data_IF_174380026509
#
_entry.id   IF_174380026509
#
_cell.length_a   1.000
_cell.length_b   1.000
_cell.length_c   1.000
_cell.angle_alpha   90.00
_cell.angle_beta   90.00
_cell.angle_gamma   90.00
#
_symmetry.space_group_name_H-M   'P 1'
#
loop_
_entity.id
_entity.type
_entity.pdbx_description
1 polymer ?
#
# COMPACT_ATOMS: atom_id res chain seq x y z
N UNK A 1 -10.32 -18.81 18.48
CA UNK A 1 -10.64 -17.79 17.56
C UNK A 1 -11.75 -17.93 16.94
N UNK A 2 -12.17 -19.54 16.74
CA UNK A 2 -13.76 -19.73 16.07
C UNK A 2 -14.66 -19.40 17.02
N UNK A 3 -14.40 -19.90 18.64
CA UNK A 3 -15.72 -19.47 19.72
C UNK A 3 -16.57 -18.27 19.74
N UNK A 4 -15.81 -17.10 19.58
CA UNK A 4 -15.85 -16.21 19.15
C UNK A 4 -17.00 -15.64 18.57
N UNK A 5 -16.83 -15.96 17.54
CA UNK A 5 -17.30 -15.59 16.12
C UNK A 5 -18.81 -16.27 16.03
N UNK A 6 -18.89 -17.87 16.24
CA UNK A 6 -19.46 -18.47 17.11
C UNK A 6 -20.55 -18.40 17.58
N UNK A 7 -19.93 -17.26 18.61
CA UNK A 7 -21.01 -16.63 19.84
C UNK A 7 -21.85 -15.58 19.21
N UNK A 8 -21.35 -14.62 18.37
CA UNK A 8 -21.31 -13.24 17.95
C UNK A 8 -22.34 -14.00 17.06
N UNK A 9 -22.30 -15.11 16.62
CA UNK A 9 -23.85 -15.63 15.37
C UNK A 9 -25.24 -15.91 15.99
N UNK A 10 -24.80 -16.42 17.36
CA UNK A 10 -25.82 -16.89 18.31
C UNK A 10 -26.80 -16.30 18.34
N UNK A 11 -26.79 -15.08 18.42
CA UNK A 11 -28.15 -14.15 18.56
C UNK A 11 -28.31 -13.63 20.13
N UNK A 12 -27.14 -14.58 20.82
CA UNK A 12 -27.19 -14.41 22.60
C UNK A 12 -27.27 -12.49 22.96
N UNK A 13 -25.92 -11.81 22.16
CA UNK A 13 -25.82 -10.59 22.68
C UNK A 13 -27.23 -9.75 22.07
N UNK A 14 -27.60 -9.87 21.06
CA UNK A 14 -28.91 -8.72 21.32
C UNK A 14 -29.91 -9.37 22.49
N UNK A 15 -30.20 -10.20 22.54
CA UNK A 15 -31.21 -11.09 24.29
C UNK A 15 -29.94 -10.44 25.12
N UNK A 16 -29.11 -10.55 25.37
CA UNK A 16 -28.36 -9.52 26.29
C UNK A 16 -28.63 -8.24 26.50
N UNK A 17 -28.86 -7.75 25.42
CA UNK A 17 -28.94 -5.50 25.11
C UNK A 17 -29.76 -5.51 25.44
N UNK A 18 -31.45 -6.62 25.05
CA UNK A 18 -32.63 -6.07 25.33
C UNK A 18 -33.24 -6.60 26.81
N UNK A 19 -32.35 -7.35 27.45
CA UNK A 19 -32.64 -7.86 28.71
C UNK A 19 -33.42 -9.02 29.12
N UNK A 20 -33.29 -10.10 28.04
CA UNK A 20 -33.99 -10.76 27.86
C UNK A 20 -33.20 -12.26 28.22
N UNK A 21 -32.22 -11.97 28.61
CA UNK A 21 -31.57 -13.30 29.34
C UNK A 21 -31.68 -13.46 30.68
N UNK A 22 -31.59 -14.71 31.36
CA UNK A 22 -31.51 -15.15 32.55
C UNK A 22 -30.50 -14.61 33.04
N UNK A 23 -30.36 -14.82 34.37
CA UNK A 23 -29.41 -13.93 35.04
C UNK A 23 -27.81 -14.78 34.92
N UNK A 24 -28.05 -16.31 34.76
CA UNK A 24 -27.15 -17.12 34.68
C UNK A 24 -26.36 -16.65 33.39
N UNK A 25 -27.16 -16.47 32.27
CA UNK A 25 -26.50 -16.07 30.91
C UNK A 25 -25.99 -14.59 31.01
N UNK A 26 -26.75 -14.08 31.72
CA UNK A 26 -26.12 -12.74 31.59
C UNK A 26 -24.49 -12.84 32.01
N UNK A 27 -24.91 -13.29 33.16
CA UNK A 27 -22.69 -13.83 34.05
C UNK A 27 -22.19 -14.35 32.57
N UNK A 28 -22.68 -15.20 31.80
CA UNK A 28 -21.70 -15.91 31.04
C UNK A 28 -21.46 -14.62 29.94
N UNK A 29 -22.29 -14.35 29.27
CA UNK A 29 -22.05 -12.93 28.40
C UNK A 29 -20.99 -11.96 28.79
N UNK A 30 -20.80 -11.33 30.17
CA UNK A 30 -20.38 -10.80 30.81
C UNK A 30 -18.71 -11.41 31.22
N UNK A 31 -18.42 -12.63 31.46
CA UNK A 31 -17.11 -13.28 31.18
C UNK A 31 -16.80 -13.36 29.92
N UNK A 32 -18.08 -13.71 28.84
CA UNK A 32 -16.85 -13.75 27.66
C UNK A 32 -16.85 -12.74 27.12
N UNK A 33 -17.93 -11.27 27.18
CA UNK A 33 -17.18 -9.96 26.81
C UNK A 33 -15.60 -9.88 27.53
N UNK A 34 -15.54 -10.42 29.03
CA UNK A 34 -14.54 -9.63 29.62
C UNK A 34 -13.18 -10.74 29.03
N UNK A 35 -13.15 -11.73 28.42
CA UNK A 35 -11.90 -12.71 28.02
C UNK A 35 -11.60 -12.67 26.76
N UNK A 36 -12.89 -11.84 25.81
CA UNK A 36 -12.82 -11.62 24.36
C UNK A 36 -13.41 -10.58 23.39
N UNK A 37 -12.25 -9.76 23.63
CA UNK A 37 -12.79 -8.31 23.35
C UNK A 37 -13.75 -7.89 21.53
N UNK A 38 -13.41 -8.66 20.78
CA UNK A 38 -14.38 -9.01 19.69
C UNK A 38 -15.88 -9.23 20.26
N UNK A 39 -16.18 -9.85 21.05
CA UNK A 39 -17.50 -10.06 22.02
C UNK A 39 -17.77 -8.86 22.68
N UNK A 40 -16.97 -8.10 22.72
CA UNK A 40 -17.09 -6.82 23.93
C UNK A 40 -17.50 -5.81 22.79
N UNK A 41 -16.82 -5.60 22.01
CA UNK A 41 -17.29 -4.53 20.60
C UNK A 41 -18.06 -5.15 19.87
N UNK A 42 -19.11 -5.96 20.15
CA UNK A 42 -20.06 -6.02 19.43
C UNK A 42 -21.59 -6.16 20.31
N UNK A 43 -20.93 -6.24 21.29
CA UNK A 43 -22.21 -5.58 22.31
C UNK A 43 -22.35 -4.48 22.18
N UNK A 44 -21.01 -3.71 22.37
CA UNK A 44 -21.65 -2.00 21.95
C UNK A 44 -21.53 -1.09 21.11
N UNK A 45 -21.28 -2.54 19.80
CA UNK A 45 -22.59 -1.70 18.29
C UNK A 45 -23.85 -2.33 18.68
N UNK A 46 -24.28 -2.84 19.41
CA UNK A 46 -25.57 -3.90 19.65
C UNK A 46 -26.14 -2.53 20.15
N UNK A 47 -25.43 -1.93 21.42
CA UNK A 47 -26.36 -0.88 22.76
C UNK A 47 -25.93 0.20 21.67
N UNK A 48 -25.48 0.89 20.73
CA UNK A 48 -25.01 2.14 20.18
C UNK A 48 -26.63 1.80 18.98
N UNK A 49 -26.99 0.42 18.48
CA UNK A 49 -27.44 0.53 17.38
C UNK A 49 -29.28 0.53 18.16
N UNK A 50 -29.37 0.03 19.48
CA UNK A 50 -30.72 0.29 20.43
C UNK A 50 -30.65 1.78 20.50
N UNK A 51 -29.81 2.45 20.99
CA UNK A 51 -29.69 3.63 21.29
C UNK A 51 -30.19 4.69 20.71
N UNK A 52 -29.60 4.54 18.81
CA UNK A 52 -30.09 5.10 17.65
C UNK A 52 -31.78 4.97 17.70
N UNK A 53 -31.83 3.95 17.67
CA UNK A 53 -33.49 3.23 17.64
C UNK A 53 -34.57 3.84 18.46
N UNK A 54 -33.74 4.45 20.14
CA UNK A 54 -34.75 4.37 21.16
C UNK A 54 -35.19 6.15 20.73
N UNK A 55 -33.62 6.99 20.52
CA UNK A 55 -33.73 8.53 20.49
C UNK A 55 -34.07 8.42 18.87
N UNK A 56 -34.31 8.00 18.34
CA UNK A 56 -35.72 8.29 16.81
C UNK A 56 -36.76 8.00 16.95
N UNK A 57 -36.97 7.15 17.76
CA UNK A 57 -37.96 6.84 18.60
C UNK A 57 -39.01 7.59 19.90
N UNK A 58 -38.33 8.67 19.99
CA UNK A 58 -38.20 9.38 21.33
C UNK A 58 -40.06 9.48 21.87
N UNK A 59 -40.70 9.71 23.26
CA UNK A 59 -41.63 9.56 23.39
C UNK A 59 -41.63 11.21 24.44
N UNK A 60 -42.37 12.10 24.29
CA UNK A 60 -42.43 13.15 25.35
C UNK A 60 -42.52 12.78 27.01
N UNK A 61 -41.60 13.25 27.69
CA UNK A 61 -41.91 12.69 29.03
C UNK A 61 -43.38 13.70 29.67
N UNK A 62 -44.01 12.88 30.23
CA UNK A 62 -44.61 13.81 31.59
C UNK A 62 -44.08 14.95 31.54
N UNK A 63 -45.11 15.99 31.94
CA UNK A 63 -44.85 17.07 32.49
C UNK A 63 -44.47 17.20 34.39
N UNK A 64 -42.91 17.93 34.04
CA UNK A 64 -42.77 17.59 35.84
C UNK A 64 -42.01 16.56 35.83
N UNK A 65 -42.04 15.81 35.47
CA UNK A 65 -41.27 14.44 35.66
C UNK A 65 -39.87 14.16 36.10
N UNK A 66 -39.17 15.83 35.37
CA UNK A 66 -37.70 15.97 35.78
C UNK A 66 -37.41 16.18 36.70
N UNK A 67 -38.42 17.37 37.77
CA UNK A 67 -38.40 17.97 38.52
C UNK A 67 -38.96 16.51 39.82
N UNK A 68 -39.45 15.74 39.54
CA UNK A 68 -39.76 14.54 40.43
C UNK A 68 -38.41 13.45 40.43
N UNK A 69 -37.50 13.18 39.34
CA UNK A 69 -36.15 12.47 39.16
C UNK A 69 -35.35 13.72 39.82
N UNK A 70 -34.83 14.83 39.71
CA UNK A 70 -33.92 15.46 40.97
C UNK A 70 -34.86 15.71 41.82
N UNK A 71 -35.80 16.10 42.47
CA UNK A 71 -36.43 15.52 43.76
C UNK A 71 -35.44 14.40 44.78
N UNK A 72 -35.88 13.30 43.90
CA UNK A 72 -35.52 11.79 44.58
C UNK A 72 -34.26 11.85 44.43
N UNK A 73 -33.60 12.29 43.49
CA UNK A 73 -31.80 11.76 43.68
C UNK A 73 -31.01 13.40 44.50
N UNK A 74 -31.96 13.64 45.07
CA UNK A 74 -31.39 15.33 46.01
C UNK A 74 -30.76 16.02 45.41
N UNK A 75 -31.25 16.08 43.97
CA UNK A 75 -30.51 17.37 43.30
C UNK A 75 -31.46 18.87 43.55
N UNK A 76 -32.39 18.39 44.03
CA UNK A 76 -33.79 19.99 44.25
C UNK A 76 -32.86 20.64 45.37
N UNK A 77 -32.56 21.61 45.00
CA UNK A 77 -32.18 22.46 46.24
C UNK A 77 -33.43 22.68 46.62
N UNK A 78 -34.34 23.10 47.55
CA UNK A 78 -35.20 23.60 48.10
C UNK A 78 -35.45 25.26 48.54
N UNK A 79 -34.64 26.17 48.26
CA UNK A 79 -34.46 27.02 48.18
C UNK A 79 -34.14 28.27 46.84
N UNK A 80 -35.44 28.67 46.59
CA UNK A 80 -35.11 30.09 46.02
C UNK A 80 -35.30 31.19 47.40
N UNK A 81 -34.34 31.25 47.92
CA UNK A 81 -33.75 32.77 48.86
C UNK A 81 -32.79 32.98 47.80
N UNK A 82 -33.17 34.13 47.62
CA UNK A 82 -32.57 35.90 47.34
C UNK A 82 -31.64 35.61 48.40
N UNK A 83 -30.53 34.33 47.80
CA UNK A 83 -29.09 35.21 48.35
C UNK A 83 -28.79 36.41 47.50
N UNK A 84 -28.81 37.72 48.12
CA UNK A 84 -27.75 38.62 47.66
C UNK A 84 -26.63 38.17 47.43
N UNK A 85 -26.21 38.38 46.01
CA UNK A 85 -24.88 38.09 45.83
C UNK A 85 -24.33 38.39 46.21
N UNK A 86 -23.32 37.64 47.37
CA UNK A 86 -22.13 37.95 47.97
C UNK A 86 -21.00 38.36 47.07
N UNK A 87 -20.90 39.85 46.82
CA UNK A 87 -20.13 40.51 45.62
C UNK A 87 -18.76 39.60 46.18
N UNK A 88 -18.37 38.59 45.87
CA UNK A 88 -16.99 38.45 45.89
C UNK A 88 -15.96 39.24 44.39
N UNK A 89 -15.30 40.33 45.11
CA UNK A 89 -14.56 40.83 43.71
C UNK A 89 -13.88 39.70 42.97
N UNK A 90 -14.12 39.95 41.71
CA UNK A 90 -13.13 38.46 40.97
C UNK A 90 -11.82 38.86 40.96
N UNK A 91 -11.05 39.19 41.27
CA UNK A 91 -9.54 39.16 41.46
C UNK A 91 -9.03 38.22 41.23
N UNK A 92 -8.99 38.71 40.11
CA UNK A 92 -8.38 37.20 38.48
C UNK A 92 -7.63 36.54 39.39
N UNK A 93 -7.55 35.53 39.47
CA UNK A 93 -6.74 34.37 40.09
C UNK A 93 -6.35 34.35 38.57
N UNK A 94 -4.87 34.81 38.99
CA UNK A 94 -3.83 35.45 37.87
C UNK A 94 -3.76 34.10 36.99
N UNK A 95 -3.66 34.24 35.75
CA UNK A 95 -4.23 33.30 34.56
C UNK A 95 -2.84 32.61 34.22
N UNK A 96 -2.21 31.85 35.43
CA UNK A 96 -0.82 31.83 35.24
C UNK A 96 -0.36 30.41 34.65
N UNK A 97 -1.43 29.52 34.62
CA UNK A 97 -0.71 27.77 34.07
C UNK A 97 -1.77 27.41 32.98
N UNK A 98 -3.10 27.84 32.22
CA UNK A 98 -3.20 27.60 30.92
C UNK A 98 -2.54 28.08 30.20
N UNK A 99 -1.87 29.28 30.13
CA UNK A 99 -1.01 29.86 28.96
C UNK A 99 0.24 28.91 29.00
N UNK A 100 0.80 28.15 29.54
CA UNK A 100 1.95 27.06 29.40
C UNK A 100 1.18 25.94 29.07
N UNK A 101 0.20 25.18 29.18
CA UNK A 101 -0.42 23.99 28.14
C UNK A 101 -0.82 24.60 27.29
N UNK A 102 -1.39 25.52 26.63
CA UNK A 102 -1.45 25.89 25.23
C UNK A 102 -0.20 26.08 24.22
N UNK A 103 0.83 26.39 25.10
CA UNK A 103 2.46 26.61 24.51
C UNK A 103 3.20 25.37 24.08
N UNK A 104 2.38 24.61 25.03
CA UNK A 104 3.24 23.02 24.58
C UNK A 104 3.11 22.29 23.64
N UNK A 105 1.05 22.41 23.67
CA UNK A 105 0.23 22.15 22.55
C UNK A 105 0.52 22.56 21.35
N UNK A 106 1.11 24.07 20.99
CA UNK A 106 1.69 24.61 20.21
C UNK A 106 2.77 23.99 19.04
N UNK A 107 3.42 23.65 20.02
CA UNK A 107 5.35 23.32 19.84
C UNK A 107 5.04 21.88 19.48
N UNK A 108 4.12 21.15 19.75
CA UNK A 108 3.59 19.78 19.58
C UNK A 108 3.59 19.80 18.36
N UNK A 109 2.40 20.64 17.87
CA UNK A 109 1.03 20.55 16.88
C UNK A 109 2.68 20.59 15.75
N UNK A 110 3.66 21.73 16.26
CA UNK A 110 4.49 22.52 15.20
C UNK A 110 5.84 20.84 14.93
N UNK A 111 5.89 20.28 16.14
CA UNK A 111 6.82 19.08 15.42
C UNK A 111 5.96 17.95 14.90
N UNK A 112 4.75 17.80 15.10
CA UNK A 112 4.10 16.67 14.18
C UNK A 112 4.23 17.14 13.04
N UNK A 113 3.95 18.38 12.57
CA UNK A 113 3.73 18.74 10.73
C UNK A 113 4.79 18.88 10.62
N UNK A 114 6.07 18.97 11.25
CA UNK A 114 7.60 19.22 10.56
C UNK A 114 8.28 17.43 10.47
N UNK A 115 7.83 16.46 11.46
CA UNK A 115 7.73 15.38 11.25
C UNK A 115 7.11 14.86 10.10
N UNK A 116 5.58 15.11 9.83
CA UNK A 116 4.77 14.58 8.36
C UNK A 116 5.72 15.21 7.26
N UNK A 117 6.23 16.66 6.98
CA UNK A 117 6.75 17.40 5.59
C UNK A 117 7.95 16.04 5.72
N UNK A 118 8.91 16.13 6.65
CA UNK A 118 10.03 15.51 6.63
C UNK A 118 9.59 13.79 5.93
N UNK A 119 8.12 13.00 6.48
CA UNK A 119 7.72 11.42 5.85
C UNK A 119 7.43 11.59 4.63
N UNK A 120 6.95 12.79 4.16
CA UNK A 120 6.27 12.72 2.56
C UNK A 120 7.67 13.20 1.94
N UNK A 121 8.47 14.29 2.01
CA UNK A 121 9.59 14.68 1.40
C UNK A 121 10.74 13.16 1.30
N UNK A 122 10.88 11.64 2.44
CA UNK A 122 11.50 10.78 2.25
C UNK A 122 10.95 9.71 1.36
N UNK A 123 9.26 9.66 1.61
CA UNK A 123 8.32 8.90 1.00
C UNK A 123 8.46 9.41 -0.76
N UNK A 124 8.37 10.70 -1.27
CA UNK A 124 8.71 11.30 -2.37
C UNK A 124 10.17 11.23 -2.97
N UNK A 125 10.90 10.97 -2.55
CA UNK A 125 12.71 10.63 -2.77
C UNK A 125 12.77 9.00 -2.97
N UNK A 126 11.58 8.53 -1.98
CA UNK A 126 11.74 6.39 -2.54
C UNK A 126 11.46 6.52 -3.74
N UNK A 127 10.10 7.07 -3.88
CA UNK A 127 9.40 6.45 -5.12
C UNK A 127 9.95 7.29 -6.34
N UNK A 128 11.26 8.13 -6.37
CA UNK A 128 11.45 8.58 -7.92
C UNK A 128 12.94 7.60 -7.89
N UNK A 129 13.16 7.08 -6.75
CA UNK A 129 14.20 6.22 -6.60
C UNK A 129 14.62 4.92 -7.29
N UNK A 130 12.87 4.50 -7.23
CA UNK A 130 12.17 3.26 -7.49
C UNK A 130 12.31 3.33 -9.10
N UNK A 131 11.63 4.65 -9.09
CA UNK A 131 11.62 4.95 -10.86
C UNK A 131 12.79 4.80 -11.56
N UNK A 132 13.63 4.95 -11.25
CA UNK A 132 15.19 5.10 -11.83
C UNK A 132 15.75 3.90 -11.97
N UNK A 133 15.26 3.27 -10.72
CA UNK A 133 16.05 1.33 -10.26
C UNK A 133 14.89 0.86 -11.69
N UNK A 134 13.88 0.70 -11.90
CA UNK A 134 13.01 -0.03 -13.18
C UNK A 134 13.55 0.69 -14.58
N UNK A 135 13.75 1.77 -14.62
CA UNK A 135 14.83 2.15 -15.42
C UNK A 135 15.49 1.64 -16.26
N UNK A 136 17.03 1.44 -15.25
CA UNK A 136 18.00 0.99 -15.05
C UNK A 136 17.74 -0.72 -15.22
N UNK A 137 16.96 -1.22 -14.89
CA UNK A 137 16.53 -2.33 -15.35
C UNK A 137 16.01 -3.02 -16.53
N UNK A 138 15.45 -2.23 -17.09
CA UNK A 138 15.01 -1.97 -18.40
C UNK A 138 15.89 -1.93 -19.51
N UNK A 139 16.94 -0.97 -19.12
CA UNK A 139 17.80 -0.23 -20.56
C UNK A 139 19.19 -1.44 -20.00
N UNK A 140 19.31 -2.21 -19.06
CA UNK A 140 19.78 -3.32 -19.23
C UNK A 140 19.63 -4.39 -19.32
N UNK A 141 18.40 -4.84 -19.80
CA UNK A 141 17.65 -5.78 -19.95
C UNK A 141 18.07 -5.44 -21.50
N UNK A 142 17.44 -4.59 -22.25
CA UNK A 142 17.68 -4.34 -23.61
C UNK A 142 19.19 -4.30 -23.95
N UNK A 143 20.31 -3.88 -23.52
CA UNK A 143 21.87 -4.09 -23.38
C UNK A 143 22.15 -5.13 -23.85
N UNK A 144 21.94 -6.27 -22.58
CA UNK A 144 21.67 -7.66 -22.63
C UNK A 144 21.85 -8.23 -24.35
N UNK A 145 20.21 -8.32 -24.07
CA UNK A 145 19.50 -8.75 -25.71
C UNK A 145 20.74 -8.20 -26.60
N UNK A 146 20.99 -6.92 -26.83
CA UNK A 146 21.56 -6.24 -27.48
C UNK A 146 22.93 -7.34 -27.85
N UNK A 147 23.81 -6.96 -27.03
CA UNK A 147 25.26 -7.94 -26.45
C UNK A 147 25.59 -9.32 -26.81
N UNK A 148 24.31 -10.05 -25.99
CA UNK A 148 23.86 -11.24 -27.35
C UNK A 148 23.94 -11.31 -28.77
N UNK A 149 23.05 -10.42 -29.38
CA UNK A 149 22.98 -10.54 -30.48
C UNK A 149 24.18 -10.52 -31.25
N UNK A 150 25.32 -9.19 -30.90
CA UNK A 150 26.15 -8.79 -31.18
C UNK A 150 26.97 -10.24 -31.26
N UNK A 151 27.24 -10.87 -30.17
CA UNK A 151 28.01 -12.17 -29.61
C UNK A 151 27.61 -13.11 -30.71
N UNK A 152 26.65 -13.50 -31.11
CA UNK A 152 26.30 -14.20 -31.81
C UNK A 152 26.40 -13.90 -33.27
N UNK A 153 26.39 -12.97 -33.70
CA UNK A 153 26.69 -12.19 -35.36
C UNK A 153 28.01 -12.19 -35.16
N UNK A 154 29.22 -11.62 -34.72
CA UNK A 154 30.10 -11.93 -34.18
C UNK A 154 30.76 -13.50 -34.58
N UNK A 155 30.30 -14.34 -34.01
CA UNK A 155 30.80 -15.92 -33.33
C UNK A 155 30.42 -16.57 -34.81
N UNK A 156 29.05 -15.94 -35.76
CA UNK A 156 28.91 -16.69 -37.16
C UNK A 156 29.69 -16.15 -37.94
N UNK A 157 30.30 -14.39 -37.80
CA UNK A 157 31.17 -14.15 -38.88
C UNK A 157 32.80 -14.75 -38.39
N UNK A 158 33.42 -15.05 -37.53
CA UNK A 158 34.22 -15.84 -37.38
C UNK A 158 34.19 -17.54 -37.28
N UNK A 159 33.43 -18.06 -37.39
CA UNK A 159 32.97 -19.51 -37.73
C UNK A 159 32.80 -19.51 -39.59
N UNK A 160 32.28 -17.94 -39.88
CA UNK A 160 32.78 -18.38 -41.67
C UNK A 160 33.87 -18.10 -42.29
N UNK A 161 34.33 -16.84 -41.50
CA UNK A 161 35.88 -16.65 -41.64
C UNK A 161 36.78 -18.19 -41.67
N UNK A 162 36.47 -18.67 -40.51
CA UNK A 162 37.28 -20.21 -40.43
C UNK A 162 37.04 -21.03 -41.76
N UNK A 163 35.78 -20.82 -42.25
CA UNK A 163 34.94 -21.63 -43.32
C UNK A 163 36.04 -21.38 -44.37
N UNK A 164 36.16 -20.20 -44.89
CA UNK A 164 37.10 -19.63 -45.82
C UNK A 164 38.64 -19.72 -45.57
N UNK A 165 39.04 -19.63 -44.32
CA UNK A 165 40.28 -20.23 -44.49
C UNK A 165 40.60 -21.91 -44.51
N UNK A 166 39.97 -22.60 -43.83
CA UNK A 166 39.53 -24.25 -44.36
C UNK A 166 39.74 -23.98 -45.53
N UNK A 167 38.97 -23.34 -46.38
CA UNK A 167 39.02 -23.57 -48.08
C UNK A 167 40.14 -23.14 -48.72
N UNK A 168 40.75 -22.20 -48.35
CA UNK A 168 42.08 -21.21 -48.56
C UNK A 168 43.43 -22.17 -48.40
N UNK A 169 43.18 -23.40 -47.46
CA UNK A 169 44.70 -24.40 -46.85
C UNK A 169 44.16 -25.80 -47.38
N UNK A 170 43.05 -25.59 -48.08
CA UNK A 170 43.19 -27.25 -48.72
C UNK A 170 44.14 -27.18 -50.05
N UNK A 171 44.68 -27.62 -50.62
CA UNK A 171 45.65 -27.76 -52.00
C UNK A 171 44.71 -28.22 -53.23
N UNK A 172 43.77 -28.77 -53.31
CA UNK A 172 42.58 -29.27 -54.11
C UNK A 172 41.84 -27.91 -54.53
N UNK A 173 41.71 -26.92 -54.19
CA UNK A 173 40.52 -25.79 -54.95
C UNK A 173 41.52 -25.13 -55.81
N UNK A 174 40.74 -24.99 -57.18
CA UNK A 174 41.64 -24.47 -58.67
C UNK A 174 40.46 -23.18 -58.62
N UNK A 175 41.42 -22.30 -58.93
CA UNK A 175 40.74 -20.93 -59.00
C UNK A 175 40.91 -20.76 -60.48
N UNK A 176 39.41 -20.21 -61.08
CA UNK A 176 39.34 -20.28 -62.79
C UNK A 176 38.22 -18.68 -62.46
N UNK A 177 39.44 -17.52 -62.93
CA UNK A 177 39.24 -16.46 -63.31
C UNK A 177 38.82 -15.92 -64.69
N UNK A 178 37.49 -15.59 -64.41
CA UNK A 178 36.30 -15.36 -65.74
C UNK A 178 36.44 -14.19 -66.19
N UNK A 179 36.59 -13.94 -67.24
CA UNK A 179 37.15 -12.35 -67.97
C UNK A 179 35.85 -11.95 -68.15
N UNK A 180 35.82 -10.68 -67.34
CA UNK A 180 34.29 -10.03 -67.77
C UNK A 180 34.15 -9.23 -69.05
N UNK A 181 32.65 -9.03 -69.39
CA UNK A 181 31.92 -8.48 -70.62
C UNK A 181 32.03 -7.02 -69.96
N UNK A 182 31.50 -6.86 -71.52
CA UNK A 182 32.17 -4.44 -71.86
C UNK A 182 31.93 -3.91 -70.76
N UNK A 183 30.91 -3.82 -69.98
CA UNK A 183 31.10 -3.40 -68.84
C UNK A 183 31.70 -3.60 -67.24
N UNK A 184 32.23 -2.28 -66.63
CA UNK A 184 34.19 -2.16 -66.29
C UNK A 184 34.12 -2.29 -64.58
N UNK A 185 32.95 -2.95 -64.08
CA UNK A 185 32.67 -3.60 -62.63
C UNK A 185 32.67 -4.47 -61.80
N UNK A 186 32.06 -5.37 -62.62
CA UNK A 186 32.38 -7.01 -62.14
C UNK A 186 33.30 -7.87 -62.74
N UNK A 187 33.93 -8.39 -61.54
CA UNK A 187 34.86 -9.76 -62.12
C UNK A 187 34.72 -10.77 -60.88
N UNK A 188 34.13 -11.43 -61.39
CA UNK A 188 33.75 -12.85 -61.25
C UNK A 188 34.85 -13.94 -60.83
N UNK A 189 34.59 -14.43 -59.41
CA UNK A 189 35.76 -15.56 -59.15
C UNK A 189 35.41 -16.64 -59.10
N UNK A 190 35.54 -18.18 -60.20
CA UNK A 190 34.92 -19.38 -59.23
C UNK A 190 35.65 -20.33 -58.68
N UNK A 191 35.31 -20.41 -57.44
CA UNK A 191 36.22 -21.46 -56.94
C UNK A 191 35.90 -22.78 -57.10
N UNK A 192 36.27 -24.17 -57.29
CA UNK A 192 35.57 -24.91 -58.32
C UNK A 192 36.73 -26.33 -57.21
N UNK A 193 35.65 -26.53 -56.37
CA UNK A 193 36.47 -28.51 -55.80
C UNK A 193 36.39 -29.72 -56.47
N UNK A 194 37.02 -30.01 -57.15
CA UNK A 194 36.59 -31.52 -58.07
C UNK A 194 36.53 -32.58 -57.52
N UNK A 195 37.35 -32.67 -56.08
CA UNK A 195 36.64 -33.75 -55.16
C UNK A 195 35.62 -34.06 -54.63
N UNK A 196 34.76 -33.11 -53.89
CA UNK A 196 33.50 -32.99 -53.77
C UNK A 196 32.53 -32.12 -54.22
N UNK A 197 32.94 -31.96 -55.12
CA UNK A 197 31.86 -31.20 -56.39
C UNK A 197 30.83 -29.79 -55.43
N UNK A 198 31.83 -29.19 -54.38
CA UNK A 198 31.63 -28.18 -53.99
C UNK A 198 31.87 -26.74 -55.24
N UNK A 199 30.99 -25.72 -55.50
CA UNK A 199 31.18 -24.68 -56.28
C UNK A 199 31.02 -23.63 -55.22
N UNK A 200 31.93 -22.56 -55.26
CA UNK A 200 31.51 -20.90 -54.54
C UNK A 200 32.22 -20.19 -55.68
N UNK A 201 31.01 -19.20 -55.79
CA UNK A 201 31.34 -17.66 -56.65
C UNK A 201 31.58 -16.67 -55.51
N UNK A 202 32.56 -15.89 -55.87
CA UNK A 202 32.76 -14.46 -54.95
C UNK A 202 32.26 -13.50 -55.91
N UNK A 203 31.58 -12.51 -55.77
CA UNK A 203 30.73 -12.02 -56.89
C UNK A 203 31.28 -10.60 -56.06
N UNK A 204 32.79 -9.64 -56.37
CA UNK A 204 33.19 -8.60 -55.71
C UNK A 204 32.48 -7.48 -56.45
N UNK A 205 31.61 -6.74 -55.80
CA UNK A 205 31.09 -5.13 -56.23
C UNK A 205 31.88 -4.18 -56.09
#
# INVERSE_FOLDING_TARGET
MEEGKAYIESGILELYVLGLLSAQEQSEVQAMASSNPEVKQEVEAIEIAMEKYAVQNAVKPTVGLENRIFERIGLTNPNPQQEEAKVIPLNAVENVDYKSRIRSLRLALVACVALLVVSVAALYSAHADLGSARDQIASLSADREKFSSTVSYMKENNADLNKLVSISSDPNWKTVKLAGQKNPTDNMVVYWHPKEKHVMVNTTK
#
